data_IF_123979565272
#
_entry.id   IF_123979565272
#
_cell.length_a   1.000
_cell.length_b   1.000
_cell.length_c   1.000
_cell.angle_alpha   90.00
_cell.angle_beta   90.00
_cell.angle_gamma   90.00
#
_symmetry.space_group_name_H-M   'P 1'
#
loop_
_entity.id
_entity.type
_entity.pdbx_description
1 polymer ?
#
# COMPACT_ATOMS: atom_id res chain seq x y z
N UNK A 1 24.00 4.92 -23.94
CA UNK A 1 23.05 5.32 -22.98
C UNK A 1 22.10 4.22 -22.74
N UNK A 2 22.50 3.53 -21.73
CA UNK A 2 22.34 2.74 -21.43
C UNK A 2 21.95 2.34 -19.78
N UNK A 3 20.44 2.90 -20.12
CA UNK A 3 19.48 2.75 -18.82
C UNK A 3 19.00 1.32 -18.39
N UNK A 4 19.88 0.89 -17.31
CA UNK A 4 19.59 -0.51 -16.81
C UNK A 4 18.36 -0.32 -16.19
N UNK A 5 17.34 -1.20 -16.11
CA UNK A 5 16.00 -1.11 -15.55
C UNK A 5 16.40 -1.32 -13.71
N UNK A 6 15.55 -0.44 -13.25
CA UNK A 6 16.15 -0.50 -11.73
C UNK A 6 15.34 -2.14 -11.71
N UNK A 7 15.91 -2.85 -9.81
CA UNK A 7 15.96 -4.09 -9.91
C UNK A 7 14.84 -3.67 -9.11
N UNK A 8 13.35 -4.31 -8.92
CA UNK A 8 12.42 -3.85 -7.71
C UNK A 8 12.40 -5.19 -7.23
N UNK A 9 12.96 -5.14 -5.96
CA UNK A 9 13.02 -6.27 -5.02
C UNK A 9 11.53 -5.95 -3.86
N UNK A 10 10.63 -6.74 -3.94
CA UNK A 10 9.40 -6.88 -3.17
C UNK A 10 9.97 -7.74 -2.08
N UNK A 11 10.13 -6.73 -0.33
CA UNK A 11 10.15 -7.35 0.64
C UNK A 11 8.65 -7.65 1.14
N UNK A 12 8.51 -9.36 1.44
CA UNK A 12 6.85 -9.57 1.88
C UNK A 12 7.79 -10.00 3.74
N UNK A 13 6.75 -9.43 4.60
CA UNK A 13 6.86 -9.29 5.64
C UNK A 13 5.42 -9.54 6.43
N UNK A 14 4.52 -10.82 5.99
CA UNK A 14 3.76 -11.30 6.54
C UNK A 14 3.70 -11.53 7.94
N UNK A 15 3.01 -11.17 8.97
CA UNK A 15 2.74 -11.49 10.49
C UNK A 15 2.64 -13.02 10.39
N UNK A 16 3.41 -13.61 10.85
CA UNK A 16 3.55 -14.96 11.59
C UNK A 16 2.11 -15.87 11.85
N UNK A 17 1.34 -16.84 11.46
CA UNK A 17 0.30 -17.59 11.64
C UNK A 17 0.13 -17.47 12.97
N UNK A 18 1.31 -17.80 13.83
CA UNK A 18 0.90 -18.01 15.32
C UNK A 18 0.78 -16.35 15.92
N UNK A 19 1.21 -15.32 15.18
CA UNK A 19 0.56 -13.72 15.54
C UNK A 19 -0.70 -13.33 15.11
N UNK A 20 -1.40 -14.10 14.11
CA UNK A 20 -2.33 -13.90 13.69
C UNK A 20 -3.47 -14.50 14.62
N UNK A 21 -3.18 -16.00 15.51
CA UNK A 21 -4.83 -16.31 16.47
C UNK A 21 -4.00 -15.75 17.92
N UNK A 22 -2.82 -15.32 18.14
CA UNK A 22 -2.97 -14.67 19.46
C UNK A 22 -3.85 -13.33 19.83
N UNK A 23 -3.80 -12.20 18.10
CA UNK A 23 -4.36 -10.68 18.26
C UNK A 23 -6.32 -11.53 18.21
N UNK A 24 -6.35 -12.27 17.49
CA UNK A 24 -7.91 -12.74 17.25
C UNK A 24 -8.24 -13.23 18.71
N UNK A 25 -7.81 -13.70 19.24
CA UNK A 25 -8.36 -14.43 20.57
C UNK A 25 -8.21 -13.46 21.67
N UNK A 26 -7.01 -12.50 21.40
CA UNK A 26 -6.99 -11.53 22.49
C UNK A 26 -8.48 -10.54 22.06
N UNK A 27 -8.43 -9.77 21.32
CA UNK A 27 -9.63 -8.96 20.43
C UNK A 27 -10.77 -9.38 20.95
N UNK A 28 -10.85 -10.54 20.69
CA UNK A 28 -12.57 -11.33 20.39
C UNK A 28 -13.02 -11.42 22.37
N UNK A 29 -11.83 -11.46 23.10
CA UNK A 29 -11.98 -11.59 24.53
C UNK A 29 -12.35 -10.39 25.42
N UNK A 30 -11.97 -8.95 24.31
CA UNK A 30 -12.20 -7.86 25.14
C UNK A 30 -13.55 -7.34 25.51
N UNK A 31 -14.22 -6.66 25.74
CA UNK A 31 -15.44 -5.90 25.81
C UNK A 31 -15.11 -4.44 25.81
N UNK A 32 -15.66 -3.77 24.45
CA UNK A 32 -16.09 -4.20 23.25
C UNK A 32 -15.28 -4.95 22.99
N UNK A 33 -15.58 -5.59 21.58
CA UNK A 33 -14.42 -6.86 20.79
C UNK A 33 -13.99 -6.11 19.75
N UNK A 34 -12.68 -6.38 19.18
CA UNK A 34 -12.03 -5.93 18.27
C UNK A 34 -11.02 -6.43 17.28
N UNK A 35 -10.77 -6.30 16.51
CA UNK A 35 -9.78 -7.11 15.72
C UNK A 35 -9.25 -5.98 14.61
N UNK A 36 -7.43 -6.45 14.46
CA UNK A 36 -7.05 -5.68 13.97
C UNK A 36 -7.19 -5.40 12.32
N UNK A 37 -7.00 -4.29 11.73
CA UNK A 37 -7.52 -4.10 10.64
C UNK A 37 -6.73 -4.47 9.57
N UNK A 38 -5.24 -4.89 10.04
CA UNK A 38 -4.32 -5.46 8.87
C UNK A 38 -4.82 -6.28 8.43
N UNK A 39 -6.21 -7.35 9.55
CA UNK A 39 -6.84 -8.52 8.25
C UNK A 39 -7.84 -8.41 7.54
N UNK A 40 -7.99 -7.34 7.22
CA UNK A 40 -8.54 -6.88 6.39
C UNK A 40 -7.85 -7.19 4.77
N UNK A 41 -7.01 -7.46 4.73
CA UNK A 41 -5.91 -7.62 3.27
C UNK A 41 -5.38 -9.05 3.17
N UNK A 42 -6.39 -10.18 3.24
CA UNK A 42 -6.23 -11.24 2.57
C UNK A 42 -6.15 -11.00 0.92
N UNK A 43 -6.42 -11.88 0.22
CA UNK A 43 -6.87 -11.62 -1.66
C UNK A 43 -7.92 -11.43 -1.86
N UNK A 44 -9.03 -11.75 -0.91
CA UNK A 44 -10.44 -11.17 -1.27
C UNK A 44 -10.57 -9.79 -1.03
N UNK A 45 -10.18 -9.83 0.15
CA UNK A 45 -10.27 -8.07 0.87
C UNK A 45 -9.77 -7.06 -0.08
N UNK A 46 -8.18 -7.10 -0.28
CA UNK A 46 -7.57 -6.48 -1.14
C UNK A 46 -7.82 -6.80 -2.36
N UNK A 47 -8.63 -7.52 -3.10
CA UNK A 47 -9.28 -7.07 -4.28
C UNK A 47 -10.47 -6.08 -3.99
N UNK A 48 -11.04 -6.20 -2.76
CA UNK A 48 -12.14 -5.69 -2.33
C UNK A 48 -11.97 -3.86 -1.47
N UNK A 49 -11.11 -3.55 -1.40
CA UNK A 49 -10.51 -2.67 -1.43
C UNK A 49 -9.88 -1.71 -2.71
N UNK A 50 -9.26 -2.68 -3.61
CA UNK A 50 -9.40 -2.16 -5.09
C UNK A 50 -10.46 -1.65 -5.93
N UNK A 51 -11.57 -2.56 -5.86
CA UNK A 51 -12.85 -1.91 -5.89
C UNK A 51 -13.26 -0.51 -5.28
N UNK A 52 -13.03 -0.29 -3.57
CA UNK A 52 -13.26 0.97 -2.69
C UNK A 52 -12.56 1.45 -3.23
N UNK A 53 -11.51 2.01 -3.85
CA UNK A 53 -10.62 2.76 -4.49
C UNK A 53 -11.34 3.13 -5.70
N UNK A 54 -12.45 2.57 -6.31
CA UNK A 54 -12.93 2.70 -7.92
C UNK A 54 -14.31 3.82 -7.60
N UNK A 55 -15.14 3.65 -6.47
CA UNK A 55 -16.01 4.48 -5.72
C UNK A 55 -16.00 5.82 -5.51
N UNK A 56 -16.92 6.84 -6.41
CA UNK A 56 -16.97 7.91 -6.27
C UNK A 56 -16.87 8.87 -4.73
N UNK A 57 -17.29 8.22 -3.48
CA UNK A 57 -17.94 8.20 -2.30
C UNK A 57 -16.12 7.99 -1.59
N UNK A 58 -15.32 7.23 -1.94
CA UNK A 58 -14.18 6.94 -1.84
C UNK A 58 -13.01 7.89 -2.55
N UNK A 59 -13.22 9.21 -2.35
CA UNK A 59 -12.07 9.97 -3.11
C UNK A 59 -10.77 9.90 -2.87
N UNK A 60 -10.13 9.49 -1.99
CA UNK A 60 -8.75 9.72 -1.61
C UNK A 60 -8.01 9.08 -2.45
N UNK A 61 -8.13 7.44 -3.12
CA UNK A 61 -7.35 7.18 -4.47
C UNK A 61 -7.22 8.16 -5.52
N UNK A 62 -8.19 8.44 -6.26
CA UNK A 62 -8.60 9.73 -7.39
C UNK A 62 -7.92 10.56 -6.78
N UNK A 63 -8.07 11.44 -5.67
CA UNK A 63 -6.98 12.44 -5.65
C UNK A 63 -5.74 12.68 -5.08
N UNK A 64 -5.60 11.64 -5.17
CA UNK A 64 -3.57 10.90 -4.50
C UNK A 64 -3.05 11.14 -5.77
N UNK A 65 -3.85 10.42 -6.93
CA UNK A 65 -3.27 9.65 -8.17
C UNK A 65 -3.35 11.10 -9.00
N UNK A 66 -4.39 12.13 -8.79
CA UNK A 66 -4.17 13.58 -9.53
C UNK A 66 -2.89 14.41 -8.68
N UNK A 67 -3.17 14.28 -7.70
CA UNK A 67 -1.77 15.10 -7.33
C UNK A 67 -0.15 14.56 -7.62
N UNK A 68 -0.26 13.17 -7.64
CA UNK A 68 1.21 12.80 -8.19
C UNK A 68 1.07 12.79 -10.01
N UNK A 69 0.11 12.73 -10.51
CA UNK A 69 0.33 12.71 -12.23
C UNK A 69 0.71 14.58 -12.22
N UNK A 70 -0.24 15.86 -11.27
CA UNK A 70 0.05 16.88 -11.50
C UNK A 70 1.63 17.42 -10.66
N UNK A 71 2.09 16.55 -9.67
CA UNK A 71 3.49 17.66 -9.39
C UNK A 71 4.83 16.17 -9.40
N UNK A 72 4.41 14.83 -9.96
CA UNK A 72 5.01 13.66 -10.16
C UNK A 72 6.41 14.47 -10.66
N UNK A 73 6.78 15.21 -11.72
CA UNK A 73 8.04 15.69 -12.19
C UNK A 73 8.87 16.65 -10.99
N UNK A 74 7.69 17.72 -10.79
CA UNK A 74 8.59 18.44 -9.57
C UNK A 74 9.18 17.79 -8.51
N UNK A 75 8.38 16.69 -7.95
CA UNK A 75 8.85 15.49 -6.84
C UNK A 75 10.01 15.08 -7.33
N UNK A 76 10.36 14.11 -8.67
CA UNK A 76 11.23 13.69 -9.21
C UNK A 76 12.48 14.38 -9.55
N UNK A 77 12.54 15.59 -9.99
CA UNK A 77 13.20 16.64 -10.03
C UNK A 77 13.88 17.06 -8.59
N UNK A 78 12.74 17.13 -7.48
CA UNK A 78 13.61 17.60 -6.47
C UNK A 78 14.36 16.37 -5.34
N UNK A 79 14.14 15.35 -5.92
CA UNK A 79 14.44 14.20 -5.19
C UNK A 79 15.68 13.38 -6.11
N UNK A 80 16.40 14.31 -6.92
CA UNK A 80 17.72 13.76 -8.02
C UNK A 80 17.59 12.16 -8.33
N UNK A 81 18.87 12.23 -8.76
CA UNK A 81 19.06 11.05 -9.29
C UNK A 81 19.73 10.07 -8.67
N UNK A 82 19.72 8.10 -8.27
CA UNK A 82 20.44 7.48 -7.76
C UNK A 82 19.60 7.59 -6.52
N UNK A 83 18.46 7.90 -6.46
CA UNK A 83 17.53 7.22 -4.93
C UNK A 83 17.34 5.47 -5.21
N UNK A 84 17.26 5.54 -3.82
CA UNK A 84 15.72 4.22 -3.74
C UNK A 84 14.84 4.51 -3.24
N UNK A 85 13.34 4.11 -3.59
CA UNK A 85 12.59 4.18 -3.43
C UNK A 85 12.01 3.20 -2.96
N UNK A 86 11.86 3.97 -1.42
CA UNK A 86 11.41 2.62 -0.34
C UNK A 86 9.64 2.85 -0.16
N UNK A 87 8.55 1.59 -0.82
CA UNK A 87 7.23 2.18 -0.47
C UNK A 87 6.81 0.97 0.60
N UNK A 88 6.08 1.66 1.59
CA UNK A 88 5.41 0.87 2.91
C UNK A 88 4.08 0.54 2.04
N UNK A 89 3.92 -0.63 2.17
CA UNK A 89 2.12 -0.92 2.04
C UNK A 89 1.77 -0.78 0.75
N UNK A 90 3.02 -0.95 -0.40
CA UNK A 90 2.26 0.12 -1.65
C UNK A 90 1.51 -1.37 -2.69
N UNK A 91 0.47 -1.90 -2.09
CA UNK A 91 -0.48 -2.71 -2.74
C UNK A 91 0.01 -3.30 -4.07
N UNK A 92 -0.82 -2.30 -5.01
CA UNK A 92 -0.88 -2.93 -6.81
C UNK A 92 0.79 -2.09 -7.24
N UNK A 93 0.99 -1.20 -6.74
CA UNK A 93 2.07 -0.29 -7.22
C UNK A 93 1.89 0.69 -8.17
N UNK A 94 0.60 1.22 -8.15
CA UNK A 94 -0.18 2.08 -9.18
C UNK A 94 0.66 3.51 -9.06
N UNK A 95 0.07 3.85 -8.07
CA UNK A 95 1.28 5.26 -6.90
C UNK A 95 2.66 4.96 -7.62
N UNK A 96 3.10 4.62 -6.94
CA UNK A 96 4.24 4.14 -7.41
C UNK A 96 4.99 4.56 -8.83
N UNK A 97 4.66 3.83 -9.58
CA UNK A 97 4.53 3.91 -10.96
C UNK A 97 4.96 5.30 -11.80
N UNK A 98 3.83 6.37 -10.76
CA UNK A 98 3.61 7.92 -11.70
C UNK A 98 5.07 8.39 -11.12
N UNK A 99 6.10 8.33 -10.41
CA UNK A 99 7.32 8.94 -9.87
C UNK A 99 8.53 7.83 -10.51
#
# INVERSE_FOLDING_TARGET
MNGQAGQIAVLDFEPANEEFCEQVIAGLSQHPRTLPCKFFYDETGSALFSKICELPEYYITCTEMRILRESGSEIADALGRGIELIGLGTGAGTKTRIL
#
